data_IF_892039765110
#
_entry.id   IF_892039765110
#
_cell.length_a   1.000
_cell.length_b   1.000
_cell.length_c   1.000
_cell.angle_alpha   90.00
_cell.angle_beta   90.00
_cell.angle_gamma   90.00
#
_symmetry.space_group_name_H-M   'P 1'
#
loop_
_entity.id
_entity.type
_entity.pdbx_description
1 polymer ?
#
# COMPACT_ATOMS: atom_id res chain seq x y z
N UNK A 1 17.04 48.28 14.15
CA UNK A 1 16.77 47.79 12.99
C UNK A 1 16.67 46.05 12.89
N UNK A 2 15.60 45.55 13.22
CA UNK A 2 14.96 44.28 13.56
C UNK A 2 14.78 43.92 12.31
N UNK A 3 16.06 42.30 11.84
CA UNK A 3 15.58 41.79 10.12
C UNK A 3 14.31 40.87 10.80
N UNK A 4 13.54 40.83 10.55
CA UNK A 4 12.51 39.98 10.74
C UNK A 4 12.74 39.13 9.35
N UNK A 5 13.41 37.81 9.78
CA UNK A 5 13.35 36.40 8.73
C UNK A 5 11.95 35.78 8.73
N UNK A 6 11.51 36.22 7.70
CA UNK A 6 10.44 35.81 7.14
C UNK A 6 10.50 34.57 6.37
N UNK A 7 10.27 33.66 7.43
CA UNK A 7 10.30 31.75 7.06
C UNK A 7 9.29 31.55 6.18
N UNK A 8 9.16 31.58 4.66
CA UNK A 8 8.72 31.32 3.72
C UNK A 8 8.29 29.54 3.78
N UNK A 9 6.96 29.36 4.53
CA UNK A 9 6.92 28.05 4.16
C UNK A 9 6.37 27.99 3.16
N UNK A 10 6.83 26.88 2.43
CA UNK A 10 6.42 26.37 0.72
C UNK A 10 5.54 25.66 1.21
N UNK A 11 4.29 25.51 1.67
CA UNK A 11 2.83 24.96 1.39
C UNK A 11 2.58 24.33 0.25
N UNK A 12 3.32 23.34 -0.74
CA UNK A 12 2.64 22.37 -1.64
C UNK A 12 1.37 21.80 -1.11
N UNK A 13 0.42 22.20 -1.33
CA UNK A 13 -0.70 21.36 -1.50
C UNK A 13 -1.55 20.85 -2.55
N UNK A 14 -0.07 20.07 -2.83
CA UNK A 14 -0.46 19.51 -3.98
C UNK A 14 -1.49 18.00 -3.71
N UNK A 15 -2.69 17.91 -3.53
CA UNK A 15 -3.47 17.16 -3.42
C UNK A 15 -3.72 16.04 -4.64
N UNK A 16 -2.90 15.03 -4.49
CA UNK A 16 -2.28 13.88 -5.76
C UNK A 16 -3.85 12.82 -5.79
N UNK A 17 -5.25 13.56 -6.27
CA UNK A 17 -6.51 12.56 -6.19
C UNK A 17 -6.35 11.20 -7.03
N UNK A 18 -6.59 10.51 -6.31
CA UNK A 18 -6.71 9.00 -6.96
C UNK A 18 -7.15 8.63 -8.46
N UNK A 19 -6.57 7.85 -9.25
CA UNK A 19 -7.41 7.97 -10.87
C UNK A 19 -7.90 6.96 -10.26
N UNK A 20 -9.23 7.12 -10.70
CA UNK A 20 -10.55 6.74 -10.97
C UNK A 20 -10.40 6.33 -13.20
N UNK A 21 -10.25 5.32 -13.13
CA UNK A 21 -10.42 4.62 -15.07
C UNK A 21 -11.25 5.15 -15.29
N UNK A 22 -10.95 5.83 -16.52
CA UNK A 22 -12.69 6.62 -17.35
C UNK A 22 -13.15 5.43 -17.90
N UNK A 23 -12.78 3.96 -18.28
CA UNK A 23 -13.57 2.73 -18.53
C UNK A 23 -13.79 2.00 -17.80
N UNK A 24 -15.12 2.23 -16.59
CA UNK A 24 -15.32 0.86 -15.71
C UNK A 24 -13.94 -0.41 -16.22
N UNK A 25 -13.35 -1.34 -15.86
CA UNK A 25 -13.01 -2.46 -15.75
C UNK A 25 -14.58 -3.46 -15.43
N UNK A 26 -14.64 -4.46 -16.10
CA UNK A 26 -15.28 -5.31 -16.21
C UNK A 26 -15.10 -5.96 -14.89
N UNK A 27 -16.41 -6.15 -14.35
CA UNK A 27 -15.98 -6.79 -13.45
C UNK A 27 -15.68 -8.18 -12.91
N UNK A 28 -15.32 -9.20 -14.48
CA UNK A 28 -14.17 -10.30 -14.83
C UNK A 28 -12.98 -9.93 -14.83
N UNK A 29 -12.91 -8.70 -15.08
CA UNK A 29 -11.44 -8.31 -15.32
C UNK A 29 -10.57 -7.90 -13.87
N UNK A 30 -11.35 -7.56 -12.93
CA UNK A 30 -11.09 -6.95 -11.77
C UNK A 30 -10.23 -7.79 -10.87
N UNK A 31 -8.89 -7.33 -10.55
CA UNK A 31 -8.12 -8.85 -9.67
C UNK A 31 -8.54 -7.74 -8.09
N UNK A 32 -8.24 -8.82 -7.56
CA UNK A 32 -8.52 -8.76 -5.50
C UNK A 32 -6.96 -8.00 -5.31
N UNK A 33 -7.31 -7.50 -4.41
CA UNK A 33 -5.88 -7.12 -3.80
C UNK A 33 -5.94 -7.38 -2.24
N UNK A 34 -4.60 -8.15 -1.92
CA UNK A 34 -4.21 -7.84 -0.32
C UNK A 34 -3.36 -6.71 0.12
N UNK A 35 -3.95 -6.43 1.00
CA UNK A 35 -2.70 -5.41 1.79
C UNK A 35 -2.21 -6.08 3.04
N UNK A 36 -0.89 -6.33 3.16
CA UNK A 36 -0.89 -6.45 4.54
C UNK A 36 -0.10 -5.49 5.41
N UNK A 37 -0.01 -5.29 6.62
CA UNK A 37 0.11 -4.34 7.60
C UNK A 37 1.71 -4.16 7.44
N UNK A 38 1.51 -3.17 7.60
CA UNK A 38 3.23 -2.89 6.64
C UNK A 38 4.15 -3.06 8.12
N UNK A 39 5.69 -3.37 7.52
CA UNK A 39 6.63 -3.54 8.25
C UNK A 39 6.59 -2.45 9.27
N UNK A 40 6.67 -2.58 10.78
CA UNK A 40 7.02 -1.56 11.45
C UNK A 40 8.76 -1.33 11.77
N UNK A 41 9.22 -2.15 11.40
CA UNK A 41 11.29 -1.82 10.96
C UNK A 41 11.59 -1.29 12.55
N UNK A 42 11.14 -1.97 13.34
CA UNK A 42 11.36 -1.73 15.01
C UNK A 42 12.76 -1.98 15.39
N UNK A 43 13.39 -2.42 14.50
CA UNK A 43 15.18 -2.35 14.43
C UNK A 43 15.77 -1.04 14.36
N UNK A 44 15.24 -0.30 13.34
CA UNK A 44 15.40 0.93 12.76
C UNK A 44 14.86 2.55 13.27
N UNK A 45 14.00 2.22 13.89
CA UNK A 45 12.92 2.60 14.81
C UNK A 45 14.32 2.45 16.08
N UNK A 46 14.62 1.58 16.87
CA UNK A 46 15.57 1.61 17.98
C UNK A 46 16.82 2.58 17.71
N UNK A 47 17.04 2.29 16.32
CA UNK A 47 18.86 3.06 16.59
C UNK A 47 17.52 4.80 16.12
N UNK A 48 16.76 5.44 15.68
CA UNK A 48 16.59 6.37 15.59
C UNK A 48 15.70 7.29 16.73
N UNK A 49 15.61 6.32 17.97
CA UNK A 49 14.96 6.83 19.34
C UNK A 49 16.30 7.40 20.13
N UNK A 50 16.99 7.86 19.55
CA UNK A 50 18.25 8.27 20.17
C UNK A 50 18.07 9.58 20.14
N UNK A 51 16.87 9.74 19.41
CA UNK A 51 16.89 11.60 19.42
C UNK A 51 15.74 12.10 20.74
N UNK A 52 15.43 13.26 20.35
CA UNK A 52 14.78 13.88 21.85
C UNK A 52 12.90 13.28 22.15
N UNK A 53 12.60 12.57 21.11
CA UNK A 53 11.34 12.19 21.08
C UNK A 53 11.43 11.21 20.74
N UNK A 54 11.36 9.82 21.71
CA UNK A 54 11.17 8.52 21.41
C UNK A 54 10.00 7.68 20.86
N UNK A 55 9.34 7.17 19.44
CA UNK A 55 8.57 6.87 18.80
C UNK A 55 8.63 5.41 19.81
N UNK A 56 7.09 4.97 20.59
CA UNK A 56 6.94 4.04 21.28
C UNK A 56 6.71 2.91 19.77
N UNK A 57 7.74 1.32 20.36
CA UNK A 57 7.07 0.14 19.55
C UNK A 57 5.94 0.08 19.23
N UNK A 58 4.62 0.02 20.40
CA UNK A 58 3.41 -0.22 20.16
C UNK A 58 2.78 1.15 19.10
N UNK A 59 3.36 2.37 19.26
CA UNK A 59 2.63 3.31 18.48
C UNK A 59 3.02 3.06 16.70
N UNK A 60 4.29 2.26 16.59
CA UNK A 60 4.81 1.81 15.53
C UNK A 60 3.80 0.97 14.76
N UNK A 61 3.87 -0.47 15.82
CA UNK A 61 2.56 -1.53 15.73
C UNK A 61 1.51 -1.14 14.88
N UNK A 62 0.79 -0.68 15.62
CA UNK A 62 -0.29 0.52 15.62
C UNK A 62 -0.28 1.29 14.41
N UNK A 63 0.20 1.76 13.89
CA UNK A 63 0.65 2.61 12.44
C UNK A 63 0.84 1.75 11.30
N UNK A 64 1.43 0.82 11.72
CA UNK A 64 1.75 -0.07 10.70
C UNK A 64 0.31 -1.00 10.27
N UNK A 65 -0.78 -1.23 11.20
CA UNK A 65 -2.19 -1.40 10.70
C UNK A 65 -3.16 -0.27 10.19
N UNK A 66 -2.55 0.39 11.15
CA UNK A 66 -3.48 2.01 10.28
C UNK A 66 -3.32 2.30 9.00
N UNK A 67 -2.10 2.59 8.46
CA UNK A 67 -1.50 2.45 7.09
C UNK A 67 -2.09 1.46 6.16
N UNK A 68 -1.91 0.48 6.32
CA UNK A 68 -2.80 -1.13 5.74
C UNK A 68 -4.40 -1.00 5.44
N UNK A 69 -4.65 -0.61 6.71
CA UNK A 69 -6.32 -0.04 6.57
C UNK A 69 -6.94 0.80 5.94
N UNK A 70 -6.16 1.91 6.07
CA UNK A 70 -6.48 2.83 5.00
C UNK A 70 -5.69 2.92 3.69
N UNK A 71 -5.22 2.49 3.51
CA UNK A 71 -4.86 1.94 1.87
C UNK A 71 -5.78 1.30 1.43
N UNK A 72 -6.15 0.31 2.01
CA UNK A 72 -7.13 -0.57 1.36
C UNK A 72 -8.75 0.27 1.25
N UNK A 73 -8.85 1.65 2.11
CA UNK A 73 -10.06 2.20 1.69
C UNK A 73 -9.92 2.54 1.04
N UNK A 74 -9.02 3.49 0.85
CA UNK A 74 -8.65 4.82 -0.37
C UNK A 74 -8.37 3.76 -1.97
N UNK A 75 -7.91 2.40 -2.01
CA UNK A 75 -7.99 1.40 -2.89
C UNK A 75 -9.78 1.15 -3.60
N UNK A 76 -10.59 0.93 -2.15
CA UNK A 76 -11.89 0.21 -2.47
C UNK A 76 -12.54 1.57 -3.16
N UNK A 77 -12.25 3.09 -2.80
CA UNK A 77 -12.73 4.33 -2.97
C UNK A 77 -12.72 4.73 -4.62
N UNK A 78 -11.56 3.81 -5.14
CA UNK A 78 -11.25 4.44 -6.57
C UNK A 78 -12.17 3.61 -7.57
N UNK A 79 -13.05 2.34 -7.04
CA UNK A 79 -13.61 1.64 -7.69
C UNK A 79 -13.54 0.54 -8.44
N UNK A 80 -12.00 0.58 -8.93
CA UNK A 80 -11.11 -0.06 -9.36
C UNK A 80 -10.64 -1.87 -9.38
N UNK A 81 -10.76 -2.14 -8.40
CA UNK A 81 -10.43 -3.26 -8.02
C UNK A 81 -11.37 -4.27 -7.54
N UNK A 82 -11.21 -5.48 -7.89
CA UNK A 82 -12.06 -6.18 -6.70
C UNK A 82 -12.52 -6.14 -5.25
N UNK A 83 -12.17 -7.38 -4.50
CA UNK A 83 -12.11 -7.43 -3.08
C UNK A 83 -10.99 -6.73 -2.78
N UNK A 84 -10.89 -5.84 -1.86
CA UNK A 84 -9.28 -5.50 -1.32
C UNK A 84 -9.73 -5.44 0.15
N UNK A 85 -8.60 -6.42 0.66
CA UNK A 85 -8.75 -7.23 2.25
C UNK A 85 -7.36 -6.52 3.08
N UNK A 86 -7.58 -6.58 3.86
CA UNK A 86 -6.41 -6.58 5.09
C UNK A 86 -6.19 -7.80 5.89
N UNK A 87 -4.97 -8.54 5.14
CA UNK A 87 -4.45 -9.67 6.08
C UNK A 87 -3.32 -9.97 6.94
N UNK A 88 -3.45 -10.54 8.54
CA UNK A 88 -2.23 -10.46 9.06
C UNK A 88 -1.01 -10.91 8.29
N UNK A 89 -1.26 -11.74 7.17
CA UNK A 89 0.42 -12.13 6.84
C UNK A 89 0.29 -12.39 5.46
N UNK A 90 0.87 -12.52 4.75
CA UNK A 90 1.26 -12.86 2.75
C UNK A 90 0.39 -14.06 2.90
N UNK A 91 -0.24 -14.20 2.10
CA UNK A 91 -1.03 -15.15 1.60
C UNK A 91 -1.27 -15.46 -0.09
N UNK A 92 -0.53 -16.39 -0.78
CA UNK A 92 -0.10 -16.75 -2.01
C UNK A 92 -1.34 -16.72 -2.82
N UNK A 93 -2.58 -17.17 -2.37
CA UNK A 93 -3.92 -16.81 -3.02
C UNK A 93 -4.86 -15.98 -3.39
N UNK A 94 -3.97 -14.85 -3.60
CA UNK A 94 -4.66 -13.96 -3.82
C UNK A 94 -3.96 -12.95 -5.46
N UNK A 95 -4.58 -12.35 -5.99
CA UNK A 95 -4.27 -11.89 -7.69
C UNK A 95 -2.97 -10.44 -7.49
N UNK A 96 -3.26 -9.42 -6.37
CA UNK A 96 -1.97 -8.62 -6.22
C UNK A 96 -2.24 -8.78 -4.62
N UNK A 97 -0.65 -8.49 -4.11
CA UNK A 97 -0.41 -8.71 -3.23
C UNK A 97 0.42 -7.18 -2.76
N UNK A 98 -0.52 -6.27 -2.13
CA UNK A 98 0.57 -4.94 -1.58
C UNK A 98 1.22 -5.14 0.09
N UNK A 99 3.02 -5.29 -0.27
CA UNK A 99 3.32 -5.14 1.79
C UNK A 99 4.15 -3.78 1.42
N UNK A 100 4.70 -3.48 2.84
CA UNK A 100 5.33 -2.02 2.79
C UNK A 100 6.38 -2.20 4.21
N UNK A 101 7.05 -1.31 4.28
CA UNK A 101 8.12 -1.11 5.32
C UNK A 101 8.45 0.27 5.62
N UNK A 102 7.83 0.93 6.84
CA UNK A 102 8.07 1.97 7.69
C UNK A 102 9.09 2.11 7.78
N UNK A 103 9.78 3.31 6.87
CA UNK A 103 11.33 4.10 7.16
C UNK A 103 11.30 4.90 7.74
N UNK A 104 10.25 6.58 7.96
CA UNK A 104 10.00 7.16 8.90
C UNK A 104 8.28 7.09 8.97
N UNK A 105 8.13 7.69 10.48
CA UNK A 105 7.26 8.26 10.57
C UNK A 105 7.11 8.66 12.14
N UNK A 106 6.88 10.00 12.40
CA UNK A 106 7.27 10.89 13.42
C UNK A 106 5.87 12.03 13.51
N UNK A 107 4.67 11.71 12.56
CA UNK A 107 3.25 12.36 12.50
C UNK A 107 4.15 14.10 12.10
N UNK A 108 4.92 14.54 11.61
CA UNK A 108 4.93 15.37 10.51
C UNK A 108 5.57 14.74 9.12
N UNK A 109 5.89 13.48 9.35
CA UNK A 109 6.62 12.80 7.50
C UNK A 109 6.37 11.34 7.74
N UNK A 110 5.68 10.75 6.87
CA UNK A 110 5.48 9.31 6.75
C UNK A 110 6.38 8.99 5.55
N UNK A 111 7.36 8.50 5.44
CA UNK A 111 7.83 7.77 4.38
C UNK A 111 8.09 5.72 5.00
N UNK A 112 7.65 5.49 3.11
CA UNK A 112 7.40 3.74 3.44
C UNK A 112 8.51 3.16 2.12
N UNK A 113 8.90 2.16 2.20
CA UNK A 113 8.89 0.87 0.68
C UNK A 113 7.81 0.52 0.79
N UNK A 114 7.10 0.55 -0.36
CA UNK A 114 6.02 -0.38 -1.07
C UNK A 114 6.43 -1.43 -2.38
N UNK A 115 5.69 -2.62 -1.77
CA UNK A 115 5.99 -3.46 -2.68
C UNK A 115 4.60 -3.80 -3.33
N UNK A 116 4.39 -3.87 -4.55
CA UNK A 116 3.05 -4.87 -5.13
C UNK A 116 3.67 -5.93 -6.00
N UNK A 117 3.04 -7.07 -6.04
CA UNK A 117 3.45 -7.98 -6.41
C UNK A 117 1.82 -9.03 -7.30
N UNK A 118 2.03 -9.61 -8.39
CA UNK A 118 1.00 -10.82 -8.46
C UNK A 118 0.96 -11.96 -8.41
N UNK A 119 0.11 -12.44 -8.14
CA UNK A 119 0.45 -14.00 -8.20
C UNK A 119 0.96 -14.92 -8.76
N UNK A 120 1.27 -14.51 -9.99
CA UNK A 120 2.67 -14.96 -10.67
C UNK A 120 4.25 -14.92 -10.42
N UNK A 121 4.05 -14.18 -9.49
CA UNK A 121 5.29 -13.92 -9.12
C UNK A 121 5.71 -12.34 -9.41
N UNK A 122 5.31 -11.63 -10.51
CA UNK A 122 5.55 -10.61 -11.06
C UNK A 122 5.33 -9.75 -10.07
N UNK A 123 6.80 -8.79 -10.44
CA UNK A 123 7.04 -7.76 -9.25
C UNK A 123 6.44 -6.31 -10.25
N UNK A 124 5.09 -5.65 -9.69
CA UNK A 124 4.38 -4.63 -10.30
C UNK A 124 5.81 -3.23 -9.92
N UNK A 125 5.70 -2.99 -8.73
CA UNK A 125 6.53 -2.23 -8.48
C UNK A 125 7.09 -2.09 -7.24
N UNK A 126 8.62 -1.69 -6.96
CA UNK A 126 9.37 -1.58 -5.63
C UNK A 126 9.46 0.03 -5.72
N UNK A 127 8.70 1.03 -4.52
CA UNK A 127 9.23 1.91 -4.58
C UNK A 127 8.96 2.42 -3.25
N UNK A 128 9.96 3.80 -3.30
CA UNK A 128 9.79 4.95 -1.93
C UNK A 128 8.72 5.84 -2.20
N UNK A 129 7.80 5.71 -0.88
CA UNK A 129 6.63 6.86 -1.15
C UNK A 129 6.50 7.84 0.45
N UNK A 130 7.19 9.15 0.10
CA UNK A 130 7.42 10.25 1.48
C UNK A 130 6.03 11.13 0.82
N UNK A 131 5.37 11.57 2.24
CA UNK A 131 4.50 12.68 2.34
C UNK A 131 4.92 13.78 3.65
N UNK A 132 4.66 14.53 3.91
CA UNK A 132 4.52 15.84 5.02
C UNK A 132 3.41 16.17 5.48
N UNK A 133 2.60 15.87 6.18
CA UNK A 133 1.31 16.48 6.75
C UNK A 133 1.56 18.12 7.20
N UNK A 134 0.84 18.59 6.53
CA UNK A 134 0.66 19.90 6.38
C UNK A 134 0.33 20.66 8.01
N UNK A 135 0.29 21.49 8.30
CA UNK A 135 0.11 21.99 9.54
C UNK A 135 -1.03 22.05 9.98
N UNK A 136 -2.04 22.55 8.78
CA UNK A 136 -3.42 22.44 8.25
C UNK A 136 -4.18 21.26 7.79
N UNK A 137 -3.66 20.02 7.58
CA UNK A 137 -3.98 18.72 7.45
C UNK A 137 -4.75 18.28 8.83
N UNK A 138 -3.99 18.85 10.08
CA UNK A 138 -4.59 17.71 11.36
C UNK A 138 -5.67 18.76 11.52
N UNK A 139 -6.26 20.07 10.96
CA UNK A 139 -7.37 20.73 11.92
C UNK A 139 -8.56 20.16 11.13
N UNK A 140 -8.55 19.93 9.98
CA UNK A 140 -9.29 19.09 8.89
C UNK A 140 -9.99 17.42 9.43
N UNK A 141 -10.73 17.08 9.92
CA UNK A 141 -11.12 15.98 10.63
C UNK A 141 -11.61 15.12 9.21
N UNK A 142 -11.63 15.45 8.52
CA UNK A 142 -12.50 15.06 6.67
C UNK A 142 -11.19 14.54 6.02
N UNK A 143 -9.93 14.50 5.83
CA UNK A 143 -9.36 13.78 5.16
C UNK A 143 -7.87 13.28 6.25
N UNK A 144 -7.57 12.57 5.84
CA UNK A 144 -5.95 11.76 6.54
C UNK A 144 -4.97 12.73 6.16
N UNK A 145 -3.50 13.42 7.74
CA UNK A 145 -2.54 14.45 6.63
C UNK A 145 -2.07 13.74 5.64
N UNK A 146 -1.78 12.59 5.64
CA UNK A 146 -0.89 11.40 4.59
C UNK A 146 -1.72 11.22 3.39
N UNK A 147 -2.78 11.51 3.31
CA UNK A 147 -3.85 10.85 1.98
C UNK A 147 -3.25 10.91 0.96
N UNK A 148 -2.27 11.33 0.05
CA UNK A 148 -1.38 11.94 -0.79
C UNK A 148 -0.52 10.31 -1.03
N UNK A 149 -0.21 10.05 0.29
CA UNK A 149 0.79 8.87 0.23
C UNK A 149 -0.02 7.82 -0.18
N UNK A 150 -1.14 7.46 0.43
CA UNK A 150 -2.13 6.35 -0.24
C UNK A 150 -2.55 6.29 -1.41
N UNK A 151 -2.90 7.82 -2.14
CA UNK A 151 -3.41 8.19 -3.62
C UNK A 151 -2.40 7.97 -4.33
N UNK A 152 -1.22 8.08 -4.43
CA UNK A 152 0.10 7.68 -5.12
C UNK A 152 0.38 6.48 -5.47
N UNK A 153 0.56 5.47 -4.43
CA UNK A 153 0.11 4.05 -4.27
C UNK A 153 -0.91 3.75 -4.88
N UNK A 154 -2.37 4.33 -4.62
CA UNK A 154 -3.25 3.61 -5.49
C UNK A 154 -3.15 4.00 -7.25
N UNK A 155 -2.35 5.27 -7.58
CA UNK A 155 -2.37 5.48 -8.73
C UNK A 155 -0.75 4.68 -9.36
N UNK A 156 -0.14 4.14 -8.73
CA UNK A 156 0.73 3.45 -9.27
C UNK A 156 0.22 1.83 -9.27
N UNK A 157 -0.32 1.14 -8.81
CA UNK A 157 -1.18 0.11 -8.84
C UNK A 157 -2.00 0.26 -10.06
N UNK A 158 -2.85 1.57 -10.46
CA UNK A 158 -3.58 1.80 -11.69
C UNK A 158 -3.06 1.87 -12.76
N UNK A 159 -1.41 2.03 -12.53
CA UNK A 159 -0.71 2.58 -13.76
C UNK A 159 0.11 1.30 -14.31
N UNK A 160 0.26 0.34 -12.61
CA UNK A 160 0.69 -0.94 -13.01
C UNK A 160 -0.39 -2.25 -14.10
N UNK A 161 -1.52 -2.15 -13.94
CA UNK A 161 -2.81 -2.91 -13.88
C UNK A 161 -2.51 -2.45 -15.21
N UNK A 162 -3.06 -0.98 -16.10
CA UNK A 162 -3.14 -0.57 -17.25
C UNK A 162 -1.76 -0.97 -18.64
N UNK A 163 -0.54 -1.60 -17.64
CA UNK A 163 0.46 -2.19 -18.39
C UNK A 163 0.26 -3.32 -18.85
N UNK A 164 -0.81 -4.07 -18.04
CA UNK A 164 -1.11 -5.53 -18.56
C UNK A 164 -2.33 -5.62 -19.56
N UNK A 165 -1.79 -6.84 -20.53
CA UNK A 165 -2.87 -7.55 -21.37
C UNK A 165 -3.83 -8.19 -21.11
N UNK A 166 -4.76 -8.21 -21.70
CA UNK A 166 -5.58 -9.23 -21.31
C UNK A 166 -6.00 -10.70 -20.76
N UNK A 167 -4.07 -11.31 -21.51
CA UNK A 167 -3.74 -12.78 -21.07
C UNK A 167 -3.30 -12.50 -19.55
N UNK A 168 -2.23 -11.55 -19.47
CA UNK A 168 -2.15 -11.23 -17.99
C UNK A 168 -2.81 -11.30 -16.71
N UNK A 169 -3.82 -10.18 -17.26
CA UNK A 169 -4.94 -10.26 -16.20
C UNK A 169 -5.17 -12.21 -15.91
N UNK A 170 -6.07 -12.77 -17.12
CA UNK A 170 -6.59 -14.27 -17.20
C UNK A 170 -5.79 -15.01 -16.16
N UNK A 171 -4.30 -14.69 -16.28
CA UNK A 171 -3.16 -15.44 -16.17
C UNK A 171 -3.03 -15.43 -14.59
N UNK A 172 -2.92 -13.77 -14.00
CA UNK A 172 -3.14 -13.90 -12.67
C UNK A 172 -4.11 -14.33 -12.19
N UNK A 173 -5.31 -14.38 -12.84
CA UNK A 173 -6.44 -15.02 -11.96
C UNK A 173 -6.47 -16.45 -11.87
N UNK A 174 -6.16 -17.22 -12.72
CA UNK A 174 -6.06 -18.23 -13.05
C UNK A 174 -4.77 -18.71 -11.79
N UNK A 175 -4.10 -18.42 -11.75
CA UNK A 175 -2.63 -18.71 -11.09
C UNK A 175 -3.01 -18.55 -9.07
N UNK A 176 -3.90 -17.34 -9.06
CA UNK A 176 -4.20 -17.07 -7.71
C UNK A 176 -5.57 -17.80 -7.21
N UNK A 177 -6.39 -18.25 -8.08
CA UNK A 177 -7.34 -19.39 -8.46
C UNK A 177 -7.10 -20.96 -7.51
N UNK A 178 -5.72 -21.12 -8.64
CA UNK A 178 -4.79 -22.66 -8.39
C UNK A 178 -4.57 -22.77 -6.92
N UNK A 179 -4.06 -21.73 -6.47
CA UNK A 179 -3.29 -21.46 -5.34
C UNK A 179 -4.25 -21.49 -4.38
N UNK A 180 -5.28 -20.96 -4.36
CA UNK A 180 -6.21 -20.53 -3.60
C UNK A 180 -7.10 -22.37 -3.34
N UNK A 181 -6.97 -22.70 -4.78
CA UNK A 181 -8.01 -24.64 -4.37
C UNK A 181 -6.90 -25.34 -4.08
N UNK A 182 -5.20 -24.86 -4.00
CA UNK A 182 -4.57 -26.16 -3.46
C UNK A 182 -3.71 -25.71 -1.84
N UNK A 183 -4.60 -24.02 -1.14
CA UNK A 183 -4.40 -24.30 0.27
C UNK A 183 -5.62 -24.85 0.77
N UNK A 184 -7.06 -25.03 -0.03
CA UNK A 184 -8.08 -25.60 0.24
C UNK A 184 -8.20 -27.29 0.54
N UNK A 185 -7.07 -28.07 -0.54
CA UNK A 185 -7.33 -29.43 -0.72
C UNK A 185 -5.79 -29.34 -0.81
N UNK A 186 -4.45 -29.58 0.18
CA UNK A 186 -3.23 -29.76 -0.03
C UNK A 186 -2.83 -31.22 -1.05
N UNK A 187 -3.78 -32.13 -0.07
CA UNK A 187 -3.31 -33.71 -0.24
C UNK A 187 -3.91 -33.60 -2.09
N UNK A 188 -4.93 -33.41 -2.75
CA UNK A 188 -4.97 -32.90 -4.19
C UNK A 188 -4.06 -32.60 -4.61
N UNK A 189 -3.02 -31.36 -4.48
CA UNK A 189 -2.36 -30.82 -5.00
C UNK A 189 -0.71 -31.36 -4.76
N UNK A 190 -0.63 -32.00 -3.93
CA UNK A 190 0.68 -32.92 -3.18
C UNK A 190 1.84 -32.76 -4.35
N UNK A 191 1.55 -33.81 -5.18
CA UNK A 191 1.64 -33.93 -6.77
C UNK A 191 2.41 -32.96 -7.22
N UNK A 192 1.85 -32.00 -7.77
CA UNK A 192 1.96 -30.68 -8.69
C UNK A 192 2.68 -29.39 -7.58
N UNK A 193 2.64 -29.19 -7.28
CA UNK A 193 3.14 -28.41 -5.91
C UNK A 193 4.98 -28.40 -6.08
N UNK A 194 5.44 -29.86 -5.80
CA UNK A 194 6.09 -30.14 -5.28
C UNK A 194 7.48 -29.91 -6.81
N UNK A 195 7.15 -29.55 -7.91
CA UNK A 195 7.95 -29.56 -9.17
C UNK A 195 8.67 -28.41 -9.58
N UNK A 196 8.65 -27.39 -8.52
CA UNK A 196 9.00 -26.25 -8.59
C UNK A 196 10.57 -26.03 -7.74
#
# INVERSE_FOLDING_TARGET
LLHSCATTEIVTANSTPPVQLASSISDSDRLDILVVPFNPNLDALTQANQGDIPISADVRRAESRYLAFHLKDTLEQTGNWGIVRVVPAPADHHAVTVTGTIIESDGEQLHAEVVAKDATGRVWFSRSYQDIASKYGYQSLQEDPFQDFYNEIANDLVRAYQSLSSSDVRQIQQVANLQFAANLAPLAFEGYLSAT
#
